data_IF_947689650132
#
_entry.id   IF_947689650132
#
_cell.length_a   1.000
_cell.length_b   1.000
_cell.length_c   1.000
_cell.angle_alpha   90.00
_cell.angle_beta   90.00
_cell.angle_gamma   90.00
#
_symmetry.space_group_name_H-M   'P 1'
#
loop_
_entity.id
_entity.type
_entity.pdbx_description
1 polymer ?
#
# COMPACT_ATOMS: atom_id res chain seq x y z
N UNK A 1 -15.09 35.24 10.51
CA UNK A 1 -13.38 34.97 11.02
C UNK A 1 -12.62 33.92 10.13
N UNK A 2 -11.90 34.26 9.53
CA UNK A 2 -11.08 32.75 9.19
C UNK A 2 -10.08 32.72 10.04
N UNK A 3 -9.33 31.34 9.68
CA UNK A 3 -7.89 30.97 10.59
C UNK A 3 -6.93 32.29 10.75
N UNK A 4 -6.88 33.01 9.83
CA UNK A 4 -5.94 34.40 9.62
C UNK A 4 -6.30 35.21 10.83
N UNK A 5 -7.82 35.55 11.08
CA UNK A 5 -8.24 36.82 11.95
C UNK A 5 -7.61 36.17 13.42
N UNK A 6 -7.91 34.62 13.66
CA UNK A 6 -7.39 34.19 15.02
C UNK A 6 -6.02 34.22 15.27
N UNK A 7 -5.03 33.87 14.51
CA UNK A 7 -3.64 34.34 14.22
C UNK A 7 -3.09 35.53 14.50
N UNK A 8 -4.26 36.69 14.05
CA UNK A 8 -3.75 37.59 14.10
C UNK A 8 -3.98 38.74 15.09
N UNK A 9 -5.26 38.02 16.30
CA UNK A 9 -5.41 38.05 17.76
C UNK A 9 -4.65 37.85 18.90
N UNK A 10 -3.86 36.55 18.43
CA UNK A 10 -2.73 36.33 18.97
C UNK A 10 -1.86 36.73 18.96
N UNK A 11 -0.91 37.35 17.49
CA UNK A 11 -0.25 37.92 17.84
C UNK A 11 -0.03 39.55 18.38
N UNK A 12 -1.21 39.90 18.12
CA UNK A 12 -1.04 41.60 19.10
C UNK A 12 -1.58 41.15 20.65
N UNK A 13 -1.92 40.04 20.90
CA UNK A 13 -1.90 39.87 22.54
C UNK A 13 -0.82 39.28 22.84
N UNK A 14 -0.15 38.52 22.27
CA UNK A 14 1.92 38.46 22.59
C UNK A 14 2.72 39.60 22.31
N UNK A 15 2.35 40.78 21.02
CA UNK A 15 2.81 41.51 21.39
C UNK A 15 2.64 42.69 22.32
N UNK A 16 1.62 42.74 22.72
CA UNK A 16 0.84 43.24 23.83
C UNK A 16 0.89 42.66 25.52
N UNK A 17 1.72 41.97 25.62
CA UNK A 17 2.40 41.18 26.91
C UNK A 17 1.38 40.29 27.65
N UNK A 18 0.61 40.58 27.40
CA UNK A 18 -0.65 39.67 27.75
C UNK A 18 -0.79 38.41 28.48
N UNK A 19 0.60 37.73 27.49
CA UNK A 19 0.60 36.05 27.63
C UNK A 19 2.16 35.84 28.36
N UNK A 20 2.67 37.01 28.18
CA UNK A 20 3.55 37.31 29.43
C UNK A 20 3.40 37.38 31.07
N UNK A 21 2.74 37.78 31.47
CA UNK A 21 2.19 37.62 32.98
C UNK A 21 1.31 36.20 33.40
N UNK A 22 1.81 35.14 33.78
CA UNK A 22 1.97 34.41 34.30
C UNK A 22 0.89 34.04 34.75
N UNK A 23 -0.12 34.68 35.88
CA UNK A 23 -1.35 34.29 36.68
C UNK A 23 -2.49 34.38 35.49
N UNK A 24 -2.70 35.56 34.61
CA UNK A 24 -3.71 35.76 33.52
C UNK A 24 -3.53 34.44 32.28
N UNK A 25 -2.63 34.17 31.77
CA UNK A 25 -2.23 33.87 30.59
C UNK A 25 -2.60 32.28 30.06
N UNK A 26 -2.91 31.67 31.24
CA UNK A 26 -3.47 30.38 30.75
C UNK A 26 -4.86 30.49 30.75
N UNK A 27 -5.78 31.30 31.93
CA UNK A 27 -6.93 31.71 31.72
C UNK A 27 -7.70 32.21 30.25
N UNK A 28 -6.69 32.89 29.95
CA UNK A 28 -6.59 33.55 27.85
C UNK A 28 -6.94 32.98 27.37
N UNK A 29 -5.75 31.96 27.47
CA UNK A 29 -5.53 30.74 26.44
C UNK A 29 -6.89 29.89 26.58
N UNK A 30 -7.36 29.61 27.34
CA UNK A 30 -8.23 28.50 28.21
C UNK A 30 -9.60 29.20 26.91
N UNK A 31 -9.78 30.45 27.28
CA UNK A 31 -10.84 31.47 26.64
C UNK A 31 -10.56 31.40 25.14
N UNK A 32 -9.24 32.05 24.76
CA UNK A 32 -9.65 31.97 23.28
C UNK A 32 -9.76 30.11 22.67
N UNK A 33 -9.41 29.35 23.36
CA UNK A 33 -9.31 28.01 22.80
C UNK A 33 -11.08 27.45 22.90
N UNK A 34 -11.63 28.12 23.71
CA UNK A 34 -13.58 27.61 24.03
C UNK A 34 -14.21 28.09 22.98
N UNK A 35 -13.12 30.16 22.66
CA UNK A 35 -14.12 30.94 21.41
C UNK A 35 -13.49 30.07 20.14
N UNK A 36 -12.58 29.65 19.83
CA UNK A 36 -11.86 28.79 18.87
C UNK A 36 -13.59 27.28 18.30
N UNK A 37 -13.41 26.84 19.48
CA UNK A 37 -14.12 25.59 19.66
C UNK A 37 -15.91 25.65 19.66
N UNK A 38 -16.05 27.53 19.67
CA UNK A 38 -17.70 27.69 19.51
C UNK A 38 -17.84 27.92 17.89
N UNK A 39 -16.55 28.89 17.17
CA UNK A 39 -16.49 29.02 15.97
C UNK A 39 -16.32 27.42 14.94
N UNK A 40 -15.44 26.83 15.50
CA UNK A 40 -15.74 25.88 14.97
C UNK A 40 -16.89 24.86 14.97
N UNK A 41 -17.62 24.67 16.11
CA UNK A 41 -19.09 24.33 16.21
C UNK A 41 -19.77 25.21 15.29
N UNK A 42 -19.99 26.03 14.80
CA UNK A 42 -20.97 27.02 13.89
C UNK A 42 -20.53 26.46 12.41
N UNK A 43 -19.57 25.86 12.12
CA UNK A 43 -19.02 25.93 10.99
C UNK A 43 -19.25 24.81 10.06
N UNK A 44 -18.82 23.76 11.27
CA UNK A 44 -18.82 22.01 11.16
C UNK A 44 -21.02 21.56 11.12
N UNK A 45 -21.55 21.97 11.41
CA UNK A 45 -22.90 21.86 11.05
C UNK A 45 -23.12 21.50 9.90
N UNK A 46 -22.20 20.87 9.14
CA UNK A 46 -23.04 20.02 8.18
C UNK A 46 -23.59 19.21 8.19
N UNK A 47 -25.11 19.40 7.97
CA UNK A 47 -26.30 18.30 8.04
C UNK A 47 -25.68 17.04 7.55
N UNK A 48 -25.81 15.59 8.28
CA UNK A 48 -25.75 14.66 7.82
C UNK A 48 -26.67 14.52 6.85
N UNK A 49 -25.84 14.31 5.44
CA UNK A 49 -26.61 13.76 4.43
C UNK A 49 -26.94 12.40 3.89
N UNK A 50 -27.12 11.60 4.65
CA UNK A 50 -27.35 9.99 5.13
C UNK A 50 -28.77 10.25 5.68
N UNK A 51 -29.68 9.51 5.26
CA UNK A 51 -31.24 9.31 5.38
C UNK A 51 -30.79 8.54 6.65
N UNK A 52 -31.78 8.82 8.03
CA UNK A 52 -32.26 7.54 8.27
C UNK A 52 -32.20 6.20 8.19
N UNK A 53 -32.72 5.65 6.98
CA UNK A 53 -32.76 4.49 6.11
C UNK A 53 -31.57 3.69 6.32
N UNK A 54 -30.43 4.85 5.24
CA UNK A 54 -28.97 4.46 5.29
C UNK A 54 -27.90 4.45 6.56
N UNK A 55 -28.60 5.03 7.77
CA UNK A 55 -27.83 4.84 8.56
C UNK A 55 -28.18 3.29 9.63
N UNK A 56 -29.58 3.50 9.54
CA UNK A 56 -30.22 1.76 10.00
C UNK A 56 -29.49 0.57 9.27
N UNK A 57 -29.16 1.05 8.11
CA UNK A 57 -29.20 -0.27 6.93
C UNK A 57 -26.95 0.00 7.14
N UNK A 58 -26.72 0.63 7.32
CA UNK A 58 -25.03 0.94 7.85
C UNK A 58 -25.12 -0.22 9.19
N UNK A 59 -25.83 0.54 10.36
CA UNK A 59 -25.43 -0.43 11.32
C UNK A 59 -26.15 -1.12 11.38
N UNK A 60 -26.88 -2.06 10.67
CA UNK A 60 -27.27 -3.53 10.63
C UNK A 60 -26.68 -4.17 9.77
N UNK A 61 -25.64 -3.49 9.06
CA UNK A 61 -24.85 -4.07 7.98
C UNK A 61 -23.22 -4.74 9.44
N UNK A 62 -22.42 -3.11 9.89
CA UNK A 62 -21.76 -3.26 10.85
C UNK A 62 -22.11 -4.93 12.34
N UNK A 63 -23.51 -5.00 12.58
CA UNK A 63 -24.09 -6.02 13.79
C UNK A 63 -23.90 -7.11 13.09
N UNK A 64 -23.99 -7.46 11.76
CA UNK A 64 -24.10 -8.72 10.90
C UNK A 64 -22.55 -9.73 10.71
N UNK A 65 -22.34 -10.74 11.98
CA UNK A 65 -21.64 -11.45 12.51
C UNK A 65 -21.48 -12.08 11.37
N UNK A 66 -21.83 -13.15 10.30
CA UNK A 66 -21.76 -13.00 9.00
C UNK A 66 -20.99 -12.95 8.23
N UNK A 67 -20.33 -11.06 7.85
CA UNK A 67 -20.02 -10.55 7.19
C UNK A 67 -18.62 -10.10 7.69
N UNK A 68 -17.51 -10.07 6.98
CA UNK A 68 -15.99 -9.53 7.07
C UNK A 68 -15.99 -7.68 6.23
N UNK A 69 -16.23 -6.71 6.84
CA UNK A 69 -16.04 -5.41 6.10
C UNK A 69 -14.21 -4.76 6.47
N UNK A 70 -13.53 -5.06 5.60
CA UNK A 70 -12.09 -4.55 5.27
C UNK A 70 -12.27 -3.57 4.46
N UNK A 71 -11.39 -2.53 4.14
CA UNK A 71 -10.74 -1.82 3.84
C UNK A 71 -9.71 -1.99 2.90
N UNK A 72 -9.86 -1.99 1.40
CA UNK A 72 -8.81 -2.49 0.55
C UNK A 72 -7.91 -1.61 0.45
N UNK A 73 -6.51 -1.91 -0.04
CA UNK A 73 -5.26 -1.38 0.34
C UNK A 73 -5.36 -0.65 -1.67
N UNK A 74 -5.88 -0.70 -2.24
CA UNK A 74 -5.89 -0.26 -3.93
C UNK A 74 -7.29 0.61 -4.14
N UNK A 75 -7.55 1.60 -4.27
CA UNK A 75 -8.82 2.80 -4.56
C UNK A 75 -9.55 2.93 -3.54
N UNK A 76 -9.34 2.97 -2.33
CA UNK A 76 -10.11 3.50 -1.06
C UNK A 76 -11.46 2.87 -1.42
N UNK A 77 -11.51 1.45 -1.44
CA UNK A 77 -12.99 1.17 -1.31
C UNK A 77 -13.05 0.17 -0.35
N UNK A 78 -14.15 -0.01 -0.15
CA UNK A 78 -14.52 -0.80 1.28
C UNK A 78 -15.26 -2.50 0.79
N UNK A 79 -14.36 -3.63 1.18
CA UNK A 79 -15.47 -5.06 0.39
C UNK A 79 -16.09 -5.68 1.96
N UNK A 80 -16.91 -5.80 1.07
CA UNK A 80 -17.60 -6.41 2.12
C UNK A 80 -17.83 -8.14 1.55
N UNK A 81 -17.48 -9.32 2.69
CA UNK A 81 -16.89 -10.64 2.50
C UNK A 81 -18.43 -11.25 3.51
N UNK A 82 -18.42 -12.54 2.57
CA UNK A 82 -19.22 -13.52 3.68
C UNK A 82 -17.86 -13.61 4.42
N UNK A 83 -17.98 -14.01 5.71
CA UNK A 83 -16.70 -14.18 6.64
C UNK A 83 -16.39 -15.58 6.82
N UNK A 84 -17.00 -17.13 6.12
CA UNK A 84 -16.89 -18.07 5.92
C UNK A 84 -16.07 -18.19 5.08
N UNK A 85 -16.29 -17.50 3.89
CA UNK A 85 -15.00 -18.00 2.82
C UNK A 85 -14.51 -16.55 2.77
N UNK A 86 -14.44 -16.01 3.21
CA UNK A 86 -12.89 -15.24 4.39
C UNK A 86 -11.82 -16.18 4.71
N UNK A 87 -12.65 -16.68 5.90
CA UNK A 87 -11.67 -17.73 6.81
C UNK A 87 -11.04 -19.12 5.60
N UNK A 88 -12.14 -19.66 4.54
CA UNK A 88 -11.60 -20.35 4.39
C UNK A 88 -9.84 -20.33 3.45
N UNK A 89 -10.63 -18.82 2.65
CA UNK A 89 -9.50 -18.50 1.96
C UNK A 89 -8.04 -18.18 2.50
N UNK A 90 -8.39 -17.81 3.86
CA UNK A 90 -7.22 -17.04 3.99
C UNK A 90 -6.43 -18.44 4.67
N UNK A 91 -7.02 -18.93 5.28
CA UNK A 91 -6.36 -21.26 5.63
C UNK A 91 -6.15 -21.48 5.00
N UNK A 92 -6.12 -21.46 3.55
CA UNK A 92 -6.02 -22.27 2.44
C UNK A 92 -4.21 -21.44 1.88
N UNK A 93 -4.12 -20.34 2.50
CA UNK A 93 -3.11 -19.45 1.91
C UNK A 93 -2.53 -19.72 3.51
N UNK A 94 -2.36 -19.87 4.39
CA UNK A 94 -1.25 -20.18 6.02
C UNK A 94 -1.29 -21.67 6.03
N UNK A 95 -1.92 -22.48 5.23
CA UNK A 95 -1.29 -23.87 5.38
C UNK A 95 -0.10 -23.87 4.04
N UNK A 96 0.07 -23.05 3.50
CA UNK A 96 0.97 -23.33 2.89
C UNK A 96 2.46 -22.82 3.74
N UNK A 97 3.12 -24.51 4.00
CA UNK A 97 4.30 -24.51 4.99
C UNK A 97 5.24 -24.42 4.23
N UNK A 98 5.53 -23.93 3.29
CA UNK A 98 6.81 -23.38 2.49
C UNK A 98 6.95 -21.76 2.84
N UNK A 99 6.09 -21.23 2.84
CA UNK A 99 5.75 -19.54 3.05
C UNK A 99 5.32 -19.21 4.41
N UNK A 100 4.47 -20.16 5.42
CA UNK A 100 4.19 -19.87 6.59
C UNK A 100 4.50 -20.74 7.46
N UNK A 101 4.41 -20.57 9.04
CA UNK A 101 4.61 -20.93 9.93
C UNK A 101 4.03 -20.55 11.12
N UNK A 102 3.47 -21.76 11.92
CA UNK A 102 2.30 -21.99 13.20
C UNK A 102 3.00 -21.45 14.17
N UNK A 103 3.42 -20.63 15.09
CA UNK A 103 3.70 -20.31 16.49
C UNK A 103 2.89 -20.53 17.18
N UNK A 104 3.66 -21.21 18.44
CA UNK A 104 2.38 -21.70 19.48
C UNK A 104 2.56 -20.48 20.77
N UNK A 105 3.68 -19.27 20.38
CA UNK A 105 3.66 -18.07 21.06
C UNK A 105 3.99 -17.08 20.26
N UNK A 106 3.58 -15.74 21.14
CA UNK A 106 3.93 -14.47 20.77
C UNK A 106 5.82 -14.55 20.51
N UNK A 107 6.34 -14.04 19.42
CA UNK A 107 7.45 -14.13 19.55
C UNK A 107 8.25 -12.28 19.61
N UNK A 108 7.39 -11.59 19.45
CA UNK A 108 7.41 -10.12 19.49
C UNK A 108 8.76 -9.44 20.32
N UNK A 109 8.34 -9.75 21.37
CA UNK A 109 9.01 -9.22 22.61
C UNK A 109 9.91 -9.93 22.65
N UNK A 110 10.49 -11.01 22.55
CA UNK A 110 12.10 -12.13 21.86
C UNK A 110 12.56 -11.02 20.75
N UNK A 111 11.88 -10.81 19.54
CA UNK A 111 12.60 -10.33 18.12
C UNK A 111 12.96 -8.50 18.98
N UNK A 112 12.09 -7.78 19.47
CA UNK A 112 12.56 -6.57 20.33
C UNK A 112 13.50 -6.78 21.26
N UNK A 113 14.05 -7.60 22.13
CA UNK A 113 14.66 -7.91 22.95
C UNK A 113 16.18 -8.19 22.18
N UNK A 114 16.15 -9.09 20.69
CA UNK A 114 17.25 -9.06 20.64
C UNK A 114 18.09 -7.87 19.62
N UNK A 115 16.57 -7.04 18.77
CA UNK A 115 17.28 -5.89 18.98
C UNK A 115 17.76 -4.80 19.39
N UNK A 116 17.15 -4.79 20.91
CA UNK A 116 17.60 -4.02 21.74
C UNK A 116 19.07 -4.54 21.83
N UNK A 117 19.43 -5.46 22.28
CA UNK A 117 20.80 -6.18 22.45
C UNK A 117 21.54 -5.59 21.23
N UNK A 118 21.23 -5.96 20.02
CA UNK A 118 22.40 -5.34 18.45
C UNK A 118 22.21 -4.22 18.84
N UNK A 119 21.14 -2.99 18.74
CA UNK A 119 21.66 -1.76 18.69
C UNK A 119 22.78 -1.51 20.54
N UNK A 120 22.14 -1.72 21.23
CA UNK A 120 23.56 -1.83 22.32
C UNK A 120 24.61 -2.09 21.83
N UNK A 121 25.19 -3.18 21.27
CA UNK A 121 26.01 -3.84 20.91
C UNK A 121 27.20 -2.52 19.75
N UNK A 122 25.73 -1.71 18.44
CA UNK A 122 26.43 -0.89 17.92
C UNK A 122 26.98 0.19 18.85
N UNK A 123 25.81 0.68 19.63
CA UNK A 123 26.42 1.44 20.74
C UNK A 123 27.85 1.59 21.44
N UNK A 124 28.39 0.51 22.18
CA UNK A 124 29.21 0.05 22.34
C UNK A 124 30.53 0.01 21.65
N UNK A 125 30.31 -0.22 20.40
CA UNK A 125 31.44 -0.15 18.91
C UNK A 125 31.67 1.28 18.48
N UNK A 126 31.03 2.17 19.35
CA UNK A 126 30.66 3.40 18.65
C UNK A 126 30.09 3.49 17.64
N UNK A 127 29.34 3.04 16.79
CA UNK A 127 29.04 3.20 15.33
C UNK A 127 27.52 3.70 15.34
N UNK A 128 27.46 4.09 16.64
CA UNK A 128 25.93 4.79 16.90
C UNK A 128 26.18 5.62 17.70
N UNK A 129 25.82 6.88 17.79
CA UNK A 129 25.65 8.07 18.91
C UNK A 129 24.60 7.68 19.76
N UNK A 130 24.64 8.35 21.29
CA UNK A 130 23.28 8.09 21.98
C UNK A 130 21.55 8.63 22.18
N UNK A 131 21.74 9.59 21.13
CA UNK A 131 20.59 10.14 20.21
C UNK A 131 20.09 9.18 19.34
N UNK A 132 21.05 8.95 18.21
CA UNK A 132 20.71 7.97 17.43
C UNK A 132 20.48 6.55 17.67
N UNK A 133 20.56 6.33 18.82
CA UNK A 133 20.13 4.97 20.11
C UNK A 133 19.28 5.38 20.56
N UNK A 134 18.54 6.53 20.72
CA UNK A 134 17.50 7.10 21.43
C UNK A 134 16.45 6.89 20.45
N UNK A 135 16.38 7.20 19.09
CA UNK A 135 15.62 7.15 18.19
C UNK A 135 15.31 6.21 17.62
N UNK A 136 16.24 5.13 17.52
CA UNK A 136 16.33 3.98 16.81
C UNK A 136 15.32 3.05 17.81
N UNK A 137 15.27 3.02 19.18
CA UNK A 137 15.42 2.27 20.25
C UNK A 137 13.44 2.68 20.43
N UNK A 138 12.83 1.25 20.25
CA UNK A 138 11.04 1.30 20.26
C UNK A 138 10.99 1.85 21.77
N UNK A 139 10.32 2.69 21.47
CA UNK A 139 9.57 3.43 23.00
C UNK A 139 8.41 3.50 23.20
N UNK A 140 7.98 2.50 22.35
CA UNK A 140 6.27 1.91 22.72
C UNK A 140 6.47 0.59 22.87
N UNK A 141 6.18 -0.46 23.78
CA UNK A 141 6.52 -2.06 23.96
C UNK A 141 5.51 -2.37 22.85
N UNK A 142 6.46 -3.61 22.57
CA UNK A 142 5.45 -4.66 21.18
C UNK A 142 4.15 -5.10 21.41
N UNK A 143 3.84 -4.37 20.18
CA UNK A 143 2.52 -4.46 19.61
C UNK A 143 2.07 -5.50 18.77
N UNK A 144 2.04 -6.58 18.93
CA UNK A 144 1.81 -7.77 17.46
C UNK A 144 1.27 -6.88 16.73
N UNK A 145 1.15 -7.23 15.22
CA UNK A 145 0.44 -6.74 14.78
C UNK A 145 -0.98 -7.25 14.22
N UNK A 146 -2.16 -7.23 14.04
CA UNK A 146 -3.26 -8.45 13.95
C UNK A 146 -3.36 -8.21 12.40
N UNK A 147 -2.37 -7.52 11.10
CA UNK A 147 -2.21 -7.40 10.14
C UNK A 147 -1.64 -8.87 8.92
N UNK A 148 -2.26 -9.30 8.30
CA UNK A 148 -1.43 -10.23 7.45
C UNK A 148 -0.51 -9.11 6.57
N UNK A 149 0.46 -10.09 6.16
CA UNK A 149 1.65 -9.04 5.57
C UNK A 149 2.96 -8.81 6.14
N UNK A 150 2.97 -9.00 7.63
CA UNK A 150 4.06 -8.52 8.01
C UNK A 150 4.81 -10.21 8.72
N UNK A 151 6.05 -9.88 9.36
CA UNK A 151 7.03 -11.07 9.37
C UNK A 151 6.23 -12.00 10.33
N UNK A 152 5.88 -11.38 11.32
CA UNK A 152 4.86 -12.00 12.26
C UNK A 152 3.83 -11.19 12.56
N UNK A 153 2.12 -12.04 12.51
CA UNK A 153 0.95 -11.80 12.66
C UNK A 153 0.28 -12.52 13.55
N UNK A 154 -1.05 -12.24 13.72
CA UNK A 154 -1.84 -12.69 14.46
C UNK A 154 -3.07 -13.11 13.81
N UNK A 155 -3.80 -14.11 13.21
CA UNK A 155 -5.17 -14.47 12.35
C UNK A 155 -6.03 -15.39 13.13
N UNK A 156 -7.11 -15.18 13.56
CA UNK A 156 -8.14 -16.00 14.71
C UNK A 156 -7.35 -16.53 15.60
N UNK A 157 -6.82 -15.46 16.43
CA UNK A 157 -6.18 -15.90 17.59
C UNK A 157 -5.26 -16.96 17.93
N UNK A 158 -4.68 -16.72 16.71
CA UNK A 158 -3.55 -17.56 16.22
C UNK A 158 -1.79 -16.82 15.56
N UNK A 159 -1.02 -17.70 16.03
CA UNK A 159 0.23 -16.90 15.79
C UNK A 159 0.83 -17.69 14.19
N UNK A 160 1.39 -16.62 13.88
CA UNK A 160 2.00 -16.59 12.45
C UNK A 160 3.19 -15.97 12.06
N UNK A 161 3.81 -16.84 11.54
CA UNK A 161 5.25 -16.51 11.01
C UNK A 161 5.40 -16.75 9.45
N UNK A 162 5.84 -15.22 8.85
CA UNK A 162 6.49 -15.90 7.53
C UNK A 162 7.24 -15.99 7.41
N UNK A 163 8.14 -17.32 6.78
CA UNK A 163 9.73 -17.55 7.00
C UNK A 163 10.48 -17.79 5.73
N UNK A 164 9.47 -17.45 4.35
CA UNK A 164 10.43 -17.17 3.11
C UNK A 164 9.77 -16.10 2.21
N UNK A 165 10.40 -15.35 1.88
CA UNK A 165 10.38 -14.09 1.41
C UNK A 165 10.14 -13.00 1.97
N UNK A 166 10.00 -11.53 1.10
CA UNK A 166 9.84 -10.21 2.19
C UNK A 166 8.23 -10.05 2.22
N UNK A 167 8.00 -9.63 3.38
CA UNK A 167 6.51 -9.15 3.99
C UNK A 167 6.01 -8.08 3.23
N UNK A 168 5.01 -8.19 2.37
CA UNK A 168 4.31 -7.13 1.63
C UNK A 168 4.33 -5.90 2.85
N UNK A 169 4.36 -4.81 1.98
CA UNK A 169 4.20 -3.78 2.55
C UNK A 169 5.23 -3.02 3.55
N UNK A 170 6.35 -3.95 4.19
CA UNK A 170 7.47 -3.87 4.31
C UNK A 170 8.57 -2.31 3.32
N UNK A 171 8.87 -1.34 3.88
CA UNK A 171 9.73 -0.61 3.23
C UNK A 171 10.86 -0.76 2.96
N UNK A 172 11.59 -2.38 3.35
CA UNK A 172 12.42 -2.32 2.59
C UNK A 172 12.54 -3.37 1.68
N UNK A 173 10.88 -4.16 1.56
CA UNK A 173 10.62 -5.17 0.39
C UNK A 173 10.46 -4.67 -0.70
N UNK A 174 10.73 -3.10 -1.55
CA UNK A 174 10.98 -2.87 -3.12
C UNK A 174 12.13 -3.10 -3.11
N UNK A 175 13.35 -3.16 -2.12
CA UNK A 175 15.05 -2.67 -2.27
C UNK A 175 15.09 -4.32 -2.47
N UNK A 176 15.03 -5.29 -1.24
CA UNK A 176 15.41 -6.49 -1.49
C UNK A 176 14.63 -7.33 -2.15
N UNK A 177 13.86 -7.09 -2.55
CA UNK A 177 13.19 -7.53 -3.61
C UNK A 177 14.06 -7.27 -4.99
N UNK A 178 14.19 -6.03 -5.69
CA UNK A 178 14.70 -5.43 -6.55
C UNK A 178 16.64 -6.43 -6.29
N UNK A 179 17.32 -5.82 -5.31
CA UNK A 179 18.33 -6.72 -5.59
C UNK A 179 18.41 -8.21 -5.64
N UNK A 180 17.31 -9.34 -5.10
CA UNK A 180 17.22 -10.37 -5.33
C UNK A 180 17.28 -10.41 -6.35
N UNK A 181 16.13 -9.98 -7.17
CA UNK A 181 15.86 -10.51 -8.65
C UNK A 181 16.93 -9.64 -9.81
N UNK A 182 17.93 -9.03 -9.39
CA UNK A 182 18.90 -8.45 -10.16
C UNK A 182 20.30 -9.57 -10.57
N UNK A 183 20.30 -10.47 -9.24
CA UNK A 183 21.21 -11.23 -8.74
C UNK A 183 20.72 -12.45 -10.04
N UNK A 184 19.54 -13.21 -9.91
CA UNK A 184 18.65 -14.09 -10.52
C UNK A 184 18.68 -13.59 -12.01
N UNK A 185 18.74 -12.26 -12.37
CA UNK A 185 19.02 -11.64 -13.98
C UNK A 185 20.14 -11.67 -14.23
N UNK A 186 21.26 -11.81 -13.62
CA UNK A 186 22.48 -12.24 -14.29
C UNK A 186 22.86 -13.45 -14.66
N UNK A 187 21.77 -14.52 -13.89
CA UNK A 187 21.97 -15.66 -14.75
C UNK A 187 21.06 -15.71 -16.00
N UNK A 188 20.46 -15.45 -15.87
CA UNK A 188 19.88 -15.34 -17.67
C UNK A 188 21.60 -15.32 -18.96
N UNK A 189 22.68 -14.94 -18.58
CA UNK A 189 23.45 -15.19 -19.29
C UNK A 189 23.79 -15.95 -19.15
N UNK A 190 23.80 -17.26 -18.75
CA UNK A 190 24.05 -18.26 -18.85
C UNK A 190 22.92 -19.45 -19.24
N UNK A 191 21.85 -18.80 -20.01
CA UNK A 191 20.97 -19.55 -20.72
C UNK A 191 21.72 -19.74 -22.26
N UNK A 192 21.75 -21.09 -22.41
CA UNK A 192 22.31 -21.68 -23.59
C UNK A 192 20.84 -22.07 -24.37
N UNK A 193 21.16 -20.58 -25.44
CA UNK A 193 19.65 -20.70 -26.46
C UNK A 193 19.82 -19.35 -27.33
N UNK A 194 18.36 -19.19 -27.67
CA UNK A 194 17.83 -17.34 -27.93
C UNK A 194 18.11 -16.75 -26.61
N UNK A 195 18.40 -15.50 -27.07
CA UNK A 195 17.94 -14.30 -25.58
C UNK A 195 17.12 -13.45 -26.19
N UNK A 196 16.24 -12.65 -25.34
CA UNK A 196 15.91 -11.41 -25.58
C UNK A 196 16.41 -10.62 -25.90
N UNK A 197 15.98 -10.06 -26.89
CA UNK A 197 16.46 -8.63 -27.72
C UNK A 197 16.37 -7.25 -27.10
N UNK A 198 15.25 -7.30 -26.12
CA UNK A 198 15.25 -6.36 -24.99
C UNK A 198 14.40 -7.55 -24.01
N UNK A 199 15.15 -7.11 -22.76
CA UNK A 199 14.32 -7.59 -21.31
C UNK A 199 14.56 -6.51 -20.69
N UNK A 200 13.37 -5.96 -19.52
CA UNK A 200 13.36 -4.67 -19.26
C UNK A 200 12.00 -5.40 -17.73
N UNK A 201 12.52 -5.03 -16.75
CA UNK A 201 11.77 -4.86 -15.57
C UNK A 201 11.13 -4.07 -14.83
N UNK A 202 10.32 -3.75 -14.60
CA UNK A 202 9.48 -3.09 -13.71
C UNK A 202 8.74 -3.55 -12.67
N UNK A 203 9.73 -3.30 -11.21
CA UNK A 203 9.27 -4.13 -10.07
C UNK A 203 8.99 -5.72 -10.18
N UNK A 204 7.51 -6.34 -10.65
CA UNK A 204 7.15 -8.12 -10.53
C UNK A 204 6.93 -7.93 -12.43
N UNK A 205 6.66 -7.12 -13.02
CA UNK A 205 6.51 -7.29 -14.43
C UNK A 205 7.54 -7.07 -15.32
N UNK A 206 7.35 -7.79 -16.02
CA UNK A 206 8.90 -8.03 -16.94
C UNK A 206 8.31 -8.10 -18.58
N UNK A 207 9.25 -6.94 -19.54
CA UNK A 207 8.69 -7.05 -21.00
C UNK A 207 9.60 -7.67 -21.50
N UNK A 208 9.36 -8.06 -22.50
CA UNK A 208 10.71 -9.02 -23.38
C UNK A 208 10.16 -8.70 -24.98
N UNK A 209 11.08 -8.36 -25.35
CA UNK A 209 11.35 -8.17 -27.02
C UNK A 209 12.18 -9.85 -27.48
N UNK A 210 11.17 -10.93 -28.12
CA UNK A 210 12.07 -11.72 -28.71
C UNK A 210 11.75 -12.39 -29.80
N UNK A 211 12.88 -12.35 -31.04
CA UNK A 211 13.08 -12.54 -32.50
C UNK A 211 13.27 -14.31 -32.42
N UNK A 212 12.09 -14.75 -32.24
CA UNK A 212 12.43 -16.13 -32.76
C UNK A 212 10.70 -17.25 -32.61
N UNK A 213 10.91 -18.47 -32.79
CA UNK A 213 9.58 -19.40 -32.89
C UNK A 213 9.25 -19.58 -30.94
N UNK A 214 7.91 -19.49 -30.86
CA UNK A 214 7.71 -19.58 -29.88
C UNK A 214 7.94 -20.68 -28.51
N UNK A 215 8.36 -21.74 -29.09
CA UNK A 215 9.49 -22.92 -28.41
C UNK A 215 10.32 -22.23 -28.18
N UNK A 216 11.15 -21.69 -28.37
CA UNK A 216 12.22 -20.96 -27.92
C UNK A 216 11.91 -19.98 -26.66
N UNK A 217 11.31 -19.41 -26.90
CA UNK A 217 10.67 -18.58 -25.61
C UNK A 217 9.84 -19.12 -24.36
N UNK A 218 9.68 -20.47 -24.65
CA UNK A 218 9.25 -21.72 -23.96
C UNK A 218 9.82 -22.15 -23.18
N UNK A 219 11.19 -22.36 -23.85
CA UNK A 219 12.22 -22.92 -23.26
C UNK A 219 12.73 -21.97 -21.95
N UNK A 220 12.99 -20.90 -22.79
CA UNK A 220 13.74 -19.74 -21.84
C UNK A 220 12.98 -19.68 -20.68
N UNK A 221 11.78 -19.30 -20.70
CA UNK A 221 10.77 -19.22 -19.32
C UNK A 221 10.80 -20.48 -18.62
N UNK A 222 11.14 -22.10 -18.95
CA UNK A 222 11.58 -23.00 -18.17
C UNK A 222 12.82 -22.40 -17.74
N UNK A 223 13.51 -22.18 -18.39
CA UNK A 223 14.58 -22.03 -17.74
C UNK A 223 15.14 -21.28 -16.31
N UNK A 224 14.02 -19.70 -16.56
CA UNK A 224 14.08 -18.80 -15.33
C UNK A 224 13.42 -19.65 -14.82
N UNK A 225 12.22 -20.27 -14.36
CA UNK A 225 11.74 -20.86 -13.59
C UNK A 225 12.48 -21.74 -13.06
N UNK A 226 13.46 -22.56 -13.66
CA UNK A 226 13.93 -23.25 -12.87
C UNK A 226 15.53 -22.96 -11.90
N UNK A 227 16.02 -21.64 -12.20
CA UNK A 227 16.79 -20.89 -11.11
C UNK A 227 16.33 -20.66 -10.15
N UNK A 228 14.70 -20.34 -9.75
CA UNK A 228 14.42 -20.26 -8.49
C UNK A 228 13.24 -21.24 -8.04
N UNK A 229 13.09 -22.37 -7.32
CA UNK A 229 12.22 -23.06 -7.70
C UNK A 229 10.86 -22.02 -6.64
N UNK A 230 11.12 -20.67 -5.70
CA UNK A 230 10.37 -19.94 -4.63
C UNK A 230 9.62 -19.44 -5.74
N UNK A 231 10.38 -19.08 -7.26
CA UNK A 231 9.55 -17.67 -8.02
C UNK A 231 8.89 -18.59 -9.03
N UNK A 232 7.78 -18.13 -9.78
CA UNK A 232 7.20 -18.83 -10.71
C UNK A 232 6.60 -17.56 -11.82
N UNK A 233 7.38 -17.62 -12.82
CA UNK A 233 7.10 -16.52 -14.29
C UNK A 233 6.34 -17.47 -15.14
N UNK A 234 5.34 -16.34 -14.85
CA UNK A 234 4.47 -16.65 -16.03
C UNK A 234 4.82 -15.72 -16.94
N UNK A 235 4.03 -16.39 -18.86
CA UNK A 235 4.36 -15.53 -19.77
C UNK A 235 2.53 -15.43 -20.20
N UNK A 236 2.86 -13.85 -20.85
CA UNK A 236 1.50 -13.63 -21.48
C UNK A 236 2.24 -13.36 -22.76
N UNK A 237 1.68 -14.01 -23.97
CA UNK A 237 1.96 -13.68 -25.91
C UNK A 237 1.28 -12.40 -26.22
N UNK A 238 1.69 -12.27 -27.19
CA UNK A 238 1.22 -10.87 -27.95
C UNK A 238 -0.19 -11.79 -28.79
N UNK A 239 -1.50 -11.42 -28.63
CA UNK A 239 -2.01 -11.41 -29.57
C UNK A 239 -2.92 -10.67 -30.56
N UNK A 240 -2.87 -11.14 -31.91
CA UNK A 240 -3.67 -10.33 -32.50
C UNK A 240 -2.64 -8.77 -32.72
N UNK A 241 -1.56 -8.62 -32.59
CA UNK A 241 0.07 -8.01 -32.54
C UNK A 241 -0.33 -6.60 -31.31
N UNK A 242 -1.37 -7.33 -30.47
CA UNK A 242 -1.57 -7.18 -28.99
C UNK A 242 -0.77 -7.42 -27.50
N UNK A 243 -0.56 -6.40 -26.61
CA UNK A 243 0.16 -7.00 -25.60
C UNK A 243 0.08 -6.13 -24.92
N UNK A 244 -0.89 -6.57 -23.41
CA UNK A 244 -1.32 -5.71 -22.46
C UNK A 244 -0.03 -5.69 -21.27
N UNK A 245 0.44 -4.50 -21.37
CA UNK A 245 1.87 -4.37 -20.01
C UNK A 245 1.28 -2.66 -19.22
N UNK A 246 1.14 -3.55 -18.08
CA UNK A 246 0.80 -2.68 -16.76
C UNK A 246 -0.56 -2.06 -16.92
N UNK A 247 -0.79 -0.82 -17.85
CA UNK A 247 -1.70 -0.35 -17.63
C UNK A 247 -1.76 0.59 -18.77
N UNK A 248 -1.24 -0.03 -19.95
CA UNK A 248 -1.25 0.31 -21.18
C UNK A 248 -1.04 -1.46 -22.40
N UNK A 249 -1.74 -1.09 -22.90
CA UNK A 249 -2.46 -1.99 -24.21
C UNK A 249 -1.19 -1.35 -25.42
N UNK A 250 -0.49 -2.02 -25.69
CA UNK A 250 0.64 -1.98 -26.70
C UNK A 250 0.53 -2.67 -27.99
N UNK A 251 0.75 -2.12 -29.32
CA UNK A 251 -0.49 -2.64 -30.76
C UNK A 251 0.82 -2.20 -31.52
N UNK A 252 1.21 -3.60 -32.16
CA UNK A 252 2.51 -3.21 -32.92
C UNK A 252 2.15 -3.16 -33.90
N UNK A 253 2.06 -1.51 -34.92
CA UNK A 253 1.45 -1.57 -36.45
C UNK A 253 2.93 -1.50 -37.56
N UNK A 254 3.34 -2.08 -37.63
CA UNK A 254 4.50 -2.65 -38.57
C UNK A 254 5.65 -2.35 -38.16
N UNK A 255 6.13 -1.28 -38.22
CA UNK A 255 7.36 -0.34 -37.67
C UNK A 255 7.35 0.44 -36.23
N UNK A 256 6.11 0.57 -35.99
CA UNK A 256 5.61 1.30 -35.08
C UNK A 256 4.84 0.42 -33.91
N UNK A 257 5.57 1.22 -32.82
CA UNK A 257 4.19 0.88 -32.09
C UNK A 257 3.55 1.66 -31.18
N UNK A 258 2.05 1.77 -31.07
CA UNK A 258 1.18 2.34 -30.81
C UNK A 258 0.84 2.22 -29.60
N UNK A 259 0.34 2.44 -28.38
CA UNK A 259 0.10 2.56 -27.46
C UNK A 259 -1.29 3.03 -26.80
N UNK A 260 -2.28 2.77 -25.60
CA UNK A 260 -3.54 3.35 -25.48
C UNK A 260 -3.86 2.53 -23.84
N UNK A 261 -4.88 2.92 -23.44
CA UNK A 261 -4.75 2.99 -22.09
C UNK A 261 -5.80 1.13 -21.75
N UNK A 262 -4.86 0.90 -21.22
CA UNK A 262 -5.87 -0.99 -20.94
C UNK A 262 -6.24 -1.15 -19.70
N UNK A 263 -7.42 -1.28 -19.88
CA UNK A 263 -9.00 -1.89 -19.29
C UNK A 263 -8.65 -3.26 -18.79
N UNK A 264 -8.60 -4.42 -17.77
CA UNK A 264 -8.21 -5.38 -17.65
C UNK A 264 -10.03 -5.93 -17.69
N UNK A 265 -10.36 -7.41 -18.45
CA UNK A 265 -11.72 -7.73 -18.36
C UNK A 265 -12.53 -7.62 -17.44
N UNK A 266 -11.38 -7.69 -15.86
CA UNK A 266 -12.41 -7.47 -14.65
C UNK A 266 -13.27 -6.35 -14.21
N UNK A 267 -12.20 -5.69 -15.42
CA UNK A 267 -12.50 -3.79 -15.04
C UNK A 267 -14.03 -3.70 -15.05
N UNK A 268 -14.86 -3.33 -14.00
CA UNK A 268 -16.06 -3.03 -14.04
C UNK A 268 -16.57 -2.09 -14.66
N UNK A 269 -15.58 -0.75 -14.60
CA UNK A 269 -15.83 0.47 -15.25
C UNK A 269 -16.54 1.37 -13.79
N UNK A 270 -16.39 0.90 -12.80
CA UNK A 270 -17.35 1.25 -11.35
C UNK A 270 -16.33 2.50 -10.45
N UNK A 271 -16.95 3.43 -11.39
CA UNK A 271 -15.82 4.97 -10.12
C UNK A 271 -16.90 5.24 -9.48
N UNK A 272 -16.38 6.52 -8.62
CA UNK A 272 -17.30 7.40 -7.57
C UNK A 272 -18.36 7.87 -8.43
N UNK A 273 -19.62 7.75 -8.04
CA UNK A 273 -20.75 7.88 -8.57
C UNK A 273 -20.85 9.94 -7.86
N UNK A 274 -21.57 10.60 -9.18
CA UNK A 274 -21.19 11.99 -8.84
C UNK A 274 -22.80 12.40 -7.70
N UNK A 275 -23.75 11.40 -7.93
CA UNK A 275 -24.32 11.70 -6.61
C UNK A 275 -23.71 11.25 -5.84
N UNK A 276 -22.84 10.86 -5.08
CA UNK A 276 -22.52 10.07 -3.81
C UNK A 276 -21.81 11.04 -3.11
N UNK A 277 -21.71 10.90 -1.32
CA UNK A 277 -21.66 11.58 -0.63
C UNK A 277 -19.55 11.79 -0.55
N UNK A 278 -19.04 12.19 -1.80
CA UNK A 278 -18.21 12.43 -1.62
C UNK A 278 -17.84 14.14 -2.00
N UNK A 279 -16.42 14.83 -1.52
CA UNK A 279 -16.26 16.25 -1.69
C UNK A 279 -16.23 16.15 -3.22
N UNK A 280 -16.61 17.25 -3.76
CA UNK A 280 -16.54 17.46 -5.13
C UNK A 280 -15.03 17.88 -5.99
N UNK A 281 -14.05 17.85 -4.91
CA UNK A 281 -12.86 17.87 -5.57
C UNK A 281 -12.42 16.31 -5.92
N UNK A 282 -12.84 15.42 -5.07
CA UNK A 282 -12.52 14.20 -5.35
C UNK A 282 -13.26 14.05 -6.76
N UNK A 283 -14.54 14.14 -6.82
CA UNK A 283 -14.95 13.75 -8.27
C UNK A 283 -14.57 14.32 -9.32
N UNK A 284 -13.63 15.45 -9.16
CA UNK A 284 -13.33 16.29 -10.28
C UNK A 284 -11.74 15.50 -10.55
N UNK A 285 -10.92 15.04 -9.77
CA UNK A 285 -10.00 14.90 -9.47
C UNK A 285 -9.59 13.49 -10.44
N UNK A 286 -10.96 12.70 -9.85
CA UNK A 286 -10.74 11.41 -10.51
C UNK A 286 -11.28 11.32 -12.08
N UNK A 287 -11.94 12.48 -12.83
CA UNK A 287 -12.37 12.50 -14.42
C UNK A 287 -10.97 13.33 -14.69
N UNK A 288 -9.89 13.75 -14.32
CA UNK A 288 -8.91 14.84 -14.42
C UNK A 288 -7.58 13.51 -14.58
N UNK A 289 -7.41 12.41 -13.30
CA UNK A 289 -6.26 11.67 -13.05
C UNK A 289 -6.96 10.74 -14.27
N UNK A 290 -8.14 10.40 -14.91
CA UNK A 290 -8.22 9.55 -15.70
C UNK A 290 -8.04 10.27 -17.53
N UNK A 291 -8.37 11.15 -17.76
CA UNK A 291 -8.06 12.19 -18.91
C UNK A 291 -6.60 12.37 -18.83
N UNK A 292 -5.70 12.97 -17.97
CA UNK A 292 -4.54 12.95 -17.29
C UNK A 292 -3.74 11.91 -18.33
N UNK A 293 -4.49 10.23 -17.63
CA UNK A 293 -3.72 9.18 -17.99
C UNK A 293 -3.72 8.57 -19.35
N UNK A 294 -5.03 8.81 -20.30
CA UNK A 294 -5.25 8.93 -21.22
C UNK A 294 -3.65 10.03 -21.84
N UNK A 295 -3.78 10.75 -22.20
CA UNK A 295 -2.83 11.74 -22.67
C UNK A 295 -1.66 11.38 -22.16
N UNK A 296 -0.99 10.75 -21.34
CA UNK A 296 -0.03 10.41 -20.91
C UNK A 296 0.59 8.93 -21.68
N UNK A 297 -0.08 8.54 -21.68
CA UNK A 297 -0.05 6.55 -22.03
C UNK A 297 -0.73 6.44 -23.45
N UNK A 298 -1.72 7.02 -24.31
CA UNK A 298 -1.60 6.89 -25.69
C UNK A 298 -0.53 7.57 -26.14
N UNK A 299 -0.23 6.80 -27.30
CA UNK A 299 0.92 7.35 -28.72
C UNK A 299 -0.05 8.69 -29.71
N UNK A 300 -1.78 8.81 -29.77
CA UNK A 300 -1.97 9.81 -30.63
C UNK A 300 -2.89 10.20 -29.50
N UNK A 301 -3.64 11.27 -29.87
CA UNK A 301 -4.76 12.26 -29.57
C UNK A 301 -5.77 12.00 -30.61
#
# INVERSE_FOLDING_TARGET
MTSLDIEYMYCCMDKNLLLKNTDNANEVKAMLNDFGNKLKKKVDKELPNLSSEELNAISTLLNEHSLVISKIDKGNTVVVMNKFDYLVKAKEILDDKRAFKNLNHNITDKRENEFIKFLLQLKKNKMINPEEYKLMRPDTGSRTPEVYFLTNFIFNNEHYAQINSVSMGSHLAPILAHLYMSELEENINNFIGKKPSIFSRYVDAIFMIFHGAQREIELFVKFMNNLEPSIKFTLEMQKDNKLPFLDVMIERNNMELITYVYRKPTDTGLYLRWTSNQPRNYKTNLIKCLCTRAKRKCSSD
#
